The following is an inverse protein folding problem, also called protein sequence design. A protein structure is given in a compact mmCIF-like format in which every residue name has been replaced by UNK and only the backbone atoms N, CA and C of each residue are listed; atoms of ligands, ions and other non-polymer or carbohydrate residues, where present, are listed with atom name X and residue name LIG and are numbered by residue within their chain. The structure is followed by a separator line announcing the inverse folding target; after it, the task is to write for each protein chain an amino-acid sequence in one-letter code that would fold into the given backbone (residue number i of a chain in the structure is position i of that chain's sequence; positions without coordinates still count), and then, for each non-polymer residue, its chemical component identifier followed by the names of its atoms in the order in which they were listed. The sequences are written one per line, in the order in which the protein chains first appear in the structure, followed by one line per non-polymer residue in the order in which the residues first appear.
data_IF_108515154312
#
_entry.id   IF_108515154312
#
_cell.length_a   1.000
_cell.length_b   1.000
_cell.length_c   1.000
_cell.angle_alpha   90.00
_cell.angle_beta   90.00
_cell.angle_gamma   90.00
#
_symmetry.space_group_name_H-M   'P 1'
#
loop_
_entity.id
_entity.type
_entity.pdbx_description
1 polymer ?
#
# COMPACT_ATOMS: atom_id res chain seq x y z
N UNK A 1 15.57 -5.19 2.10
CA UNK A 1 15.17 -5.21 0.73
C UNK A 1 16.68 -4.95 -0.30
N UNK A 2 17.06 -3.92 -0.03
CA UNK A 2 18.12 -3.52 -0.65
C UNK A 2 19.34 -4.23 -1.97
N UNK A 3 19.30 -5.56 -1.66
CA UNK A 3 20.47 -6.66 -2.20
C UNK A 3 19.58 -7.42 -3.62
N UNK A 4 18.52 -7.29 -3.20
CA UNK A 4 17.57 -8.50 -3.79
C UNK A 4 17.53 -8.10 -5.12
N UNK A 5 17.28 -6.53 -5.40
CA UNK A 5 16.77 -6.30 -7.04
C UNK A 5 18.14 -6.34 -8.13
N UNK A 6 19.23 -6.23 -7.42
CA UNK A 6 19.87 -5.80 -8.11
C UNK A 6 20.73 -6.61 -8.42
N UNK A 7 20.42 -7.93 -7.67
CA UNK A 7 20.91 -9.73 -7.83
C UNK A 7 20.32 -10.31 -8.88
N UNK A 8 18.97 -9.83 -9.24
CA UNK A 8 17.83 -10.35 -9.52
C UNK A 8 18.05 -9.53 -10.98
N UNK A 9 17.49 -8.57 -11.21
CA UNK A 9 17.35 -7.56 -12.31
C UNK A 9 18.57 -7.13 -13.35
N UNK A 10 19.10 -7.59 -13.93
CA UNK A 10 20.71 -7.31 -13.93
C UNK A 10 20.87 -5.74 -14.82
N UNK A 11 19.64 -5.65 -15.65
CA UNK A 11 19.68 -4.05 -16.17
C UNK A 11 19.75 -3.56 -14.90
N UNK A 12 20.56 -2.10 -14.99
CA UNK A 12 20.35 -1.31 -14.02
C UNK A 12 19.59 -0.11 -14.12
N UNK A 13 18.75 0.15 -15.16
CA UNK A 13 17.61 0.75 -15.16
C UNK A 13 16.52 0.34 -14.91
N UNK A 14 15.99 -0.88 -14.83
CA UNK A 14 14.99 -1.46 -14.61
C UNK A 14 14.95 -1.86 -13.38
N UNK A 15 16.08 -2.53 -12.32
CA UNK A 15 16.39 -2.85 -11.03
C UNK A 15 16.52 -1.33 -10.85
N UNK A 16 16.80 -0.31 -11.04
CA UNK A 16 16.62 0.71 -10.19
C UNK A 16 14.61 1.35 -10.21
N UNK A 17 13.80 1.25 -11.33
CA UNK A 17 12.53 1.30 -11.23
C UNK A 17 12.23 0.08 -10.88
N UNK A 18 12.34 -0.98 -10.35
CA UNK A 18 11.69 -2.00 -9.08
C UNK A 18 11.99 -1.65 -7.73
N UNK A 19 13.35 -1.39 -7.51
CA UNK A 19 13.51 -0.66 -6.03
C UNK A 19 13.08 0.09 -5.73
N UNK A 20 12.94 1.46 -6.35
CA UNK A 20 12.05 2.62 -6.12
C UNK A 20 10.46 2.16 -6.17
N UNK A 21 9.71 1.02 -6.54
CA UNK A 21 8.53 0.76 -6.54
C UNK A 21 8.85 -0.16 -5.23
N UNK A 22 9.09 -0.87 -5.15
CA UNK A 22 9.07 -2.06 -3.63
C UNK A 22 9.13 -0.55 -2.50
N UNK A 23 10.23 0.34 -2.30
CA UNK A 23 9.89 1.05 -1.33
C UNK A 23 8.70 2.11 -1.58
N UNK A 24 8.21 2.14 -2.50
CA UNK A 24 6.87 3.18 -3.09
C UNK A 24 5.74 2.02 -2.55
N UNK A 25 5.85 0.64 -2.67
CA UNK A 25 4.39 0.01 -1.67
C UNK A 25 4.43 -0.50 -0.29
N UNK A 26 5.66 -0.35 0.29
CA UNK A 26 6.01 0.00 1.22
C UNK A 26 5.60 0.78 2.43
N UNK A 27 5.64 2.24 1.78
CA UNK A 27 5.52 3.43 2.53
C UNK A 27 3.57 3.43 1.83
N UNK A 28 3.47 3.10 0.49
CA UNK A 28 1.57 3.71 0.26
C UNK A 28 1.13 2.29 1.69
N UNK A 29 1.50 0.94 1.71
CA UNK A 29 0.93 0.47 2.70
C UNK A 29 1.02 1.06 3.97
N UNK A 30 1.92 1.52 4.72
CA UNK A 30 2.88 1.60 6.06
C UNK A 30 1.32 3.30 5.69
N UNK A 31 1.41 3.94 5.17
CA UNK A 31 0.60 5.05 5.21
C UNK A 31 -0.64 4.70 5.46
N UNK A 32 -1.00 3.94 4.48
CA UNK A 32 -2.54 3.33 4.78
C UNK A 32 -2.79 2.66 6.15
N UNK A 33 -2.12 2.29 6.58
CA UNK A 33 -2.24 1.61 8.01
C UNK A 33 -2.52 2.56 9.19
N UNK A 34 -2.06 3.85 8.91
CA UNK A 34 -2.03 5.27 9.75
C UNK A 34 -3.25 5.57 9.16
N UNK A 35 -4.08 5.73 8.16
CA UNK A 35 -5.36 6.49 7.92
C UNK A 35 -6.51 5.39 8.16
N UNK A 36 -6.25 4.03 8.20
CA UNK A 36 -7.13 2.99 9.35
C UNK A 36 -6.88 3.15 10.42
N UNK A 37 -5.77 3.41 11.41
CA UNK A 37 -5.59 3.75 12.39
C UNK A 37 -6.53 4.93 12.82
N UNK A 38 -6.20 5.86 12.46
CA UNK A 38 -6.97 7.29 12.43
C UNK A 38 -8.60 7.11 12.30
N UNK A 39 -8.83 6.30 11.58
CA UNK A 39 -10.14 6.10 10.79
C UNK A 39 -11.09 5.18 11.81
N UNK A 40 -9.82 4.56 12.86
CA UNK A 40 -11.14 3.77 13.88
C UNK A 40 -11.07 4.62 14.96
N UNK A 41 -10.10 4.98 15.27
CA UNK A 41 -10.48 6.47 16.47
C UNK A 41 -11.43 7.45 15.86
N UNK A 42 -11.43 7.99 15.13
CA UNK A 42 -12.23 8.80 14.77
C UNK A 42 -14.06 8.11 15.02
N UNK A 43 -13.80 6.87 14.37
CA UNK A 43 -15.66 6.23 14.42
C UNK A 43 -15.64 6.02 16.16
N UNK A 44 -14.62 5.51 16.67
CA UNK A 44 -14.46 5.66 18.14
C UNK A 44 -15.10 7.05 19.09
N UNK A 45 -14.33 8.20 18.78
CA UNK A 45 -14.67 9.45 19.22
C UNK A 45 -15.98 9.50 18.88
N UNK A 46 -16.92 9.86 17.77
CA UNK A 46 -17.59 9.64 16.90
C UNK A 46 -18.92 9.15 18.04
N UNK A 47 -18.69 7.34 17.89
CA UNK A 47 -19.85 7.15 19.14
C UNK A 47 -20.06 7.43 19.99
N UNK A 48 -19.01 7.77 20.90
CA UNK A 48 -18.81 8.62 21.90
C UNK A 48 -19.38 9.68 22.45
N UNK A 49 -19.65 10.60 21.84
CA UNK A 49 -19.98 12.04 21.07
C UNK A 49 -22.23 11.78 21.87
N UNK A 50 -22.38 12.06 21.99
CA UNK A 50 -24.59 12.30 22.38
C UNK A 50 -25.06 12.73 21.12
N UNK A 51 -24.56 13.58 20.83
CA UNK A 51 -24.82 14.61 19.68
C UNK A 51 -24.41 14.26 17.97
N UNK A 52 -23.43 13.40 17.94
CA UNK A 52 -23.40 13.10 16.46
C UNK A 52 -24.52 12.57 15.85
N UNK A 53 -24.42 12.99 14.37
CA UNK A 53 -25.77 12.91 13.83
C UNK A 53 -25.32 11.74 12.64
N UNK A 54 -25.83 10.83 12.31
CA UNK A 54 -26.21 9.62 11.23
C UNK A 54 -25.00 10.01 10.19
N UNK A 55 -25.67 11.48 9.62
CA UNK A 55 -25.34 12.03 8.36
C UNK A 55 -23.27 12.29 8.70
N UNK A 56 -23.45 12.52 9.79
CA UNK A 56 -21.47 12.70 9.98
C UNK A 56 -20.95 11.93 10.11
N UNK A 57 -21.93 10.38 10.52
CA UNK A 57 -20.99 9.71 10.20
C UNK A 57 -20.67 8.73 8.85
N UNK A 58 -21.99 8.94 8.48
CA UNK A 58 -21.90 8.29 7.16
C UNK A 58 -20.98 9.20 5.77
N UNK A 59 -20.83 10.53 6.43
CA UNK A 59 -20.00 11.18 5.43
C UNK A 59 -18.37 10.67 5.63
N UNK A 60 -18.27 10.46 7.40
CA UNK A 60 -16.54 9.35 7.61
C UNK A 60 -16.47 8.67 6.77
N UNK A 61 -17.86 7.16 6.77
CA UNK A 61 -17.79 6.49 6.33
C UNK A 61 -17.06 6.42 4.86
N UNK A 62 -18.01 6.89 4.07
CA UNK A 62 -17.86 7.86 2.42
C UNK A 62 -16.51 8.17 1.83
N UNK A 63 -15.92 9.26 2.92
CA UNK A 63 -14.65 9.65 3.30
C UNK A 63 -13.34 8.89 3.36
N UNK A 64 -13.27 7.52 4.28
CA UNK A 64 -12.62 6.73 4.19
C UNK A 64 -12.75 5.31 3.21
N UNK A 65 -13.78 5.12 2.87
CA UNK A 65 -14.23 4.60 1.63
C UNK A 65 -13.31 5.32 0.29
N UNK A 66 -13.54 6.16 -0.13
CA UNK A 66 -12.62 7.13 -0.96
C UNK A 66 -11.03 6.66 -0.47
N UNK A 67 -10.78 7.11 0.27
CA UNK A 67 -9.18 6.68 1.17
C UNK A 67 -9.08 5.55 0.38
N UNK A 68 -9.68 4.61 0.58
CA UNK A 68 -9.19 3.20 1.10
C UNK A 68 -9.24 2.65 -0.95
N UNK A 69 -9.85 3.13 -1.77
CA UNK A 69 -10.09 3.03 -3.35
C UNK A 69 -8.76 3.67 -3.94
N UNK A 70 -8.79 5.08 -3.22
CA UNK A 70 -7.21 5.62 -3.73
C UNK A 70 -6.14 4.71 -3.32
N UNK A 71 -5.57 4.39 -1.97
CA UNK A 71 -4.95 3.49 -1.63
C UNK A 71 -4.15 2.46 -2.58
N UNK A 72 -5.40 1.64 -2.68
CA UNK A 72 -6.01 0.58 -3.61
C UNK A 72 -5.12 0.61 -5.12
N UNK A 73 -5.77 2.20 -5.77
CA UNK A 73 -4.95 2.19 -7.09
C UNK A 73 -3.83 2.20 -6.95
N UNK A 74 -3.13 3.19 -6.54
CA UNK A 74 -2.13 3.40 -5.79
C UNK A 74 -0.71 2.38 -5.61
N UNK A 75 -1.46 1.29 -4.94
CA UNK A 75 -0.75 0.03 -5.00
C UNK A 75 -0.71 -0.63 -6.34
N UNK A 76 -1.70 -0.65 -7.06
CA UNK A 76 -2.23 -1.90 -8.34
C UNK A 76 -1.16 -1.05 -9.20
N UNK A 77 -1.05 0.26 -9.08
CA UNK A 77 -0.57 0.77 -9.77
C UNK A 77 1.16 0.32 -9.93
N UNK A 78 1.48 0.53 -8.82
CA UNK A 78 2.88 0.54 -8.16
C UNK A 78 3.57 -1.58 -8.40
N UNK A 79 2.48 -1.94 -8.78
CA UNK A 79 2.67 -3.45 -8.89
C UNK A 79 2.63 -3.53 -10.26
N UNK A 80 1.72 -3.13 -11.10
CA UNK A 80 2.31 -2.56 -12.71
C UNK A 80 3.17 -2.48 -13.12
N UNK A 81 3.96 -1.48 -12.42
CA UNK A 81 5.23 -0.61 -12.95
C UNK A 81 6.33 -2.01 -12.43
N UNK A 82 6.10 -2.75 -11.44
CA UNK A 82 7.29 -3.76 -11.11
C UNK A 82 7.11 -4.91 -12.01
N UNK A 83 5.81 -5.35 -12.35
CA UNK A 83 5.61 -6.61 -13.40
C UNK A 83 6.18 -5.97 -14.75
N UNK A 84 6.02 -4.92 -14.85
CA UNK A 84 6.49 -4.01 -16.34
C UNK A 84 8.19 -3.94 -16.78
N UNK A 85 8.53 -3.75 -15.65
CA UNK A 85 10.05 -3.81 -15.34
C UNK A 85 10.98 -4.83 -15.14
N UNK A 86 10.51 -5.86 -14.43
CA UNK A 86 10.47 -7.23 -14.57
C UNK A 86 10.17 -8.39 -15.66
N UNK A 87 11.04 -9.57 -16.04
CA UNK A 87 10.82 -10.59 -16.77
C UNK A 87 10.19 -11.63 -15.81
N UNK A 88 9.44 -12.36 -16.34
CA UNK A 88 8.53 -13.91 -15.90
C UNK A 88 9.51 -14.59 -14.94
N UNK A 89 11.15 -14.93 -15.04
CA UNK A 89 12.02 -15.35 -14.66
C UNK A 89 12.55 -14.59 -13.41
N UNK A 90 12.89 -13.34 -13.36
CA UNK A 90 13.20 -12.11 -12.07
C UNK A 90 12.09 -11.89 -11.10
N UNK A 91 10.89 -11.92 -11.54
CA UNK A 91 9.00 -11.77 -11.16
C UNK A 91 9.49 -13.00 -9.83
N UNK A 92 9.58 -14.46 -10.62
CA UNK A 92 9.64 -15.56 -9.87
C UNK A 92 10.33 -15.03 -8.57
N UNK A 93 11.75 -14.85 -8.67
CA UNK A 93 12.68 -15.04 -7.41
C UNK A 93 12.33 -13.37 -6.87
N UNK A 94 11.66 -12.59 -7.25
CA UNK A 94 11.48 -11.02 -6.65
C UNK A 94 9.69 -11.22 -5.59
N UNK A 95 8.81 -11.85 -6.46
CA UNK A 95 7.36 -11.91 -5.68
C UNK A 95 7.05 -12.18 -3.99
N UNK A 96 8.60 -13.17 -3.69
CA UNK A 96 8.54 -13.18 -2.13
C UNK A 96 8.63 -11.78 -1.50
N UNK A 97 9.41 -11.05 -2.17
CA UNK A 97 9.38 -9.80 -1.19
C UNK A 97 7.82 -8.70 -1.45
N UNK A 98 7.53 -8.49 -2.66
CA UNK A 98 6.68 -8.20 -2.58
C UNK A 98 5.51 -8.37 -1.37
N UNK A 99 5.11 -10.13 -1.74
CA UNK A 99 4.48 -10.56 -0.79
C UNK A 99 4.77 -10.55 0.90
N UNK A 100 6.26 -10.34 1.61
CA UNK A 100 6.50 -10.13 2.58
C UNK A 100 6.46 -8.28 2.32
N UNK A 101 6.04 -7.17 1.89
CA UNK A 101 5.64 -5.92 2.02
C UNK A 101 4.07 -6.35 2.34
N UNK A 102 3.29 -6.97 1.34
CA UNK A 102 1.63 -7.28 1.51
C UNK A 102 1.50 -7.77 2.78
N UNK A 103 2.20 -8.60 3.38
CA UNK A 103 2.05 -9.36 5.05
C UNK A 103 2.34 -8.24 6.29
N UNK A 104 3.70 -7.42 6.30
CA UNK A 104 3.99 -6.51 6.90
C UNK A 104 2.91 -5.58 7.16
N UNK A 105 2.04 -5.27 6.55
CA UNK A 105 1.09 -4.37 6.59
C UNK A 105 0.21 -5.43 7.04
N UNK A 106 -0.27 -6.50 6.74
CA UNK A 106 -1.65 -7.37 7.50
C UNK A 106 -1.33 -7.50 9.20
N UNK A 107 0.47 -7.22 9.32
CA UNK A 107 0.45 -6.98 11.35
C UNK A 107 0.29 -6.01 11.99
#
# INVERSE_FOLDING_TARGET
MSEAVPRTVTDANRAAIVQASIGRLESELVGFRTTLENFELDLRMMNARRDVQRSQLAERLDQFDLERKAARTRVLDIHLQMTAATTAEEWKHLSKYERAALVASGR
#
